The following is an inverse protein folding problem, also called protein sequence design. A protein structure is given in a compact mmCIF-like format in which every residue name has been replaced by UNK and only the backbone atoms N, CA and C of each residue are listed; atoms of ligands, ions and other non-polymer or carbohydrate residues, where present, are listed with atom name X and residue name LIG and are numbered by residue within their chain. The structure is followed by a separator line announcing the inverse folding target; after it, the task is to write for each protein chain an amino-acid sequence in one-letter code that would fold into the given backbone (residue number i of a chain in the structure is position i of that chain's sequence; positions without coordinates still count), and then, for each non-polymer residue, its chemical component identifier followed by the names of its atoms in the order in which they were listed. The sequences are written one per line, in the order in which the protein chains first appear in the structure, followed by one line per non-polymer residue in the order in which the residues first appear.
data_IF_430552904085
#
_entry.id   IF_430552904085
#
_cell.length_a   1.000
_cell.length_b   1.000
_cell.length_c   1.000
_cell.angle_alpha   90.00
_cell.angle_beta   90.00
_cell.angle_gamma   90.00
#
_symmetry.space_group_name_H-M   'P 1'
#
loop_
_entity.id
_entity.type
_entity.pdbx_description
1 polymer ?
#
# COMPACT_ATOMS: atom_id res chain seq x y z
N UNK A 1 -14.16 5.79 11.58
CA UNK A 1 -13.95 5.93 9.83
C UNK A 1 -12.37 5.06 9.61
N UNK A 2 -12.06 3.97 9.01
CA UNK A 2 -11.16 3.63 8.69
C UNK A 2 -9.50 4.22 7.96
N UNK A 3 -8.97 4.78 8.68
CA UNK A 3 -7.57 5.41 8.00
C UNK A 3 -7.08 5.20 6.20
N UNK A 4 -7.44 3.22 5.85
CA UNK A 4 -6.43 2.79 5.32
C UNK A 4 -7.89 2.80 4.13
N UNK A 5 -7.37 2.15 2.78
CA UNK A 5 -8.85 2.40 2.25
C UNK A 5 -8.61 0.54 1.83
N UNK A 6 -9.70 -0.09 1.62
CA UNK A 6 -9.80 -1.75 1.29
C UNK A 6 -9.87 -1.74 -0.33
N UNK A 7 -8.85 -2.17 -0.93
CA UNK A 7 -8.78 -2.53 -2.69
C UNK A 7 -8.86 -4.09 -2.72
N UNK A 8 -9.66 -4.22 -3.59
CA UNK A 8 -10.11 -5.60 -4.51
C UNK A 8 -9.99 -5.38 -6.13
N UNK A 9 -10.02 -6.15 -6.40
CA UNK A 9 -10.30 -6.39 -7.89
C UNK A 9 -11.11 -5.22 -9.00
N UNK A 10 -11.93 -5.13 -8.21
CA UNK A 10 -13.12 -4.45 -8.80
C UNK A 10 -12.82 -2.55 -8.62
N UNK A 11 -11.94 -2.34 -7.97
CA UNK A 11 -11.82 -0.94 -7.47
C UNK A 11 -10.39 0.03 -7.45
N UNK A 12 -9.61 -1.61 -7.60
CA UNK A 12 -8.02 -1.23 -8.27
C UNK A 12 -7.69 -0.19 -8.93
N UNK A 13 -8.21 -0.44 -10.00
CA UNK A 13 -7.54 0.73 -11.37
C UNK A 13 -8.22 2.08 -10.44
N UNK A 14 -9.50 2.36 -10.31
CA UNK A 14 -9.92 3.27 -10.16
C UNK A 14 -9.37 4.28 -8.79
N UNK A 15 -8.87 3.16 -8.00
CA UNK A 15 -8.69 4.22 -6.37
C UNK A 15 -6.93 4.01 -6.38
N UNK A 16 -6.25 2.95 -7.22
CA UNK A 16 -4.57 3.20 -7.56
C UNK A 16 -4.30 3.79 -8.71
N UNK A 17 -4.55 3.16 -9.48
CA UNK A 17 -4.44 3.71 -10.96
C UNK A 17 -4.50 4.77 -11.57
N UNK A 18 -5.48 5.32 -11.45
CA UNK A 18 -6.02 6.72 -11.39
C UNK A 18 -6.05 7.49 -10.56
N UNK A 19 -5.34 7.35 -9.12
CA UNK A 19 -5.49 8.65 -8.37
C UNK A 19 -4.80 9.42 -8.75
N UNK A 20 -5.39 10.54 -8.21
CA UNK A 20 -4.48 11.54 -8.40
C UNK A 20 -3.61 12.30 -7.11
N UNK A 21 -3.71 11.21 -6.31
CA UNK A 21 -2.14 11.42 -5.14
C UNK A 21 -1.52 10.05 -5.06
N UNK A 22 -0.18 9.96 -4.59
CA UNK A 22 0.08 8.91 -4.34
C UNK A 22 -0.26 7.56 -3.93
N UNK A 23 -0.07 6.45 -3.59
CA UNK A 23 -0.81 5.44 -3.31
C UNK A 23 -0.11 4.46 -2.89
N UNK A 24 0.17 3.76 -1.44
CA UNK A 24 0.84 2.93 -0.64
C UNK A 24 0.29 2.04 -0.60
N UNK A 25 0.31 0.62 -1.57
CA UNK A 25 -0.68 -0.52 -0.87
C UNK A 25 -0.13 -1.41 -0.30
N UNK A 26 -1.07 -2.06 0.94
CA UNK A 26 -0.22 -3.09 1.24
C UNK A 26 -0.78 -4.43 0.76
N UNK A 27 -0.35 -5.50 0.71
CA UNK A 27 -0.84 -6.81 0.07
C UNK A 27 -0.49 -7.46 2.04
N UNK A 28 -1.47 -8.39 2.38
CA UNK A 28 -1.58 -8.49 3.43
C UNK A 28 -2.58 -9.61 3.34
N UNK A 29 -2.60 -10.56 4.09
CA UNK A 29 -3.44 -11.54 4.96
C UNK A 29 -3.44 -11.83 6.78
N UNK A 30 -4.95 -12.47 6.94
CA UNK A 30 -5.27 -12.63 8.09
C UNK A 30 -4.76 -13.37 9.19
N UNK A 31 -3.46 -14.36 8.13
CA UNK A 31 -3.04 -14.99 8.92
C UNK A 31 -1.57 -14.76 9.21
N UNK A 32 -1.29 -14.10 8.46
CA UNK A 32 0.09 -13.43 8.39
C UNK A 32 0.17 -12.22 9.78
N UNK A 33 1.04 -12.61 10.42
CA UNK A 33 1.61 -12.26 11.69
C UNK A 33 2.67 -11.01 11.84
N UNK A 34 3.27 -10.82 10.84
CA UNK A 34 4.01 -9.78 10.45
C UNK A 34 3.38 -8.49 9.62
N UNK A 35 1.75 -8.97 8.88
CA UNK A 35 1.36 -8.32 8.33
C UNK A 35 0.36 -7.25 9.97
N UNK A 36 0.13 -7.95 10.80
CA UNK A 36 -0.35 -7.83 11.76
C UNK A 36 1.15 -6.27 12.37
N UNK A 37 1.66 -6.77 12.73
CA UNK A 37 2.28 -5.95 13.12
C UNK A 37 3.00 -4.87 12.42
N UNK A 38 2.82 -5.00 11.35
CA UNK A 38 2.64 -3.41 10.31
C UNK A 38 1.63 -2.63 10.40
N UNK A 39 0.49 -3.40 10.38
CA UNK A 39 -0.82 -2.51 10.46
C UNK A 39 -1.07 -1.32 11.14
N UNK A 40 -0.98 -1.16 12.66
CA UNK A 40 -1.07 -0.37 13.23
C UNK A 40 -0.02 1.30 12.84
N UNK A 41 1.41 1.12 12.36
CA UNK A 41 2.25 1.93 11.58
C UNK A 41 1.59 2.05 10.60
N UNK A 42 0.92 1.04 9.60
CA UNK A 42 0.22 2.01 8.51
C UNK A 42 -0.79 3.17 8.65
N UNK A 43 -1.66 2.40 9.39
CA UNK A 43 -2.80 3.35 10.02
C UNK A 43 -2.33 4.60 10.67
N UNK A 44 -1.61 4.73 10.96
CA UNK A 44 -1.24 6.06 11.73
C UNK A 44 -0.17 7.00 10.44
N UNK A 45 0.41 6.35 9.51
CA UNK A 45 1.14 6.98 8.51
C UNK A 45 -0.13 7.43 7.64
N UNK A 46 -1.11 6.56 7.44
CA UNK A 46 -1.94 6.66 6.59
C UNK A 46 -3.08 8.15 7.40
N UNK A 47 -3.02 8.42 8.73
CA UNK A 47 -3.54 9.52 9.38
C UNK A 47 -2.71 10.75 9.30
N UNK A 48 -1.17 10.47 9.28
CA UNK A 48 -0.35 11.41 8.97
C UNK A 48 -0.32 12.37 7.44
N UNK A 49 -0.35 11.59 6.69
CA UNK A 49 -0.38 11.55 5.20
C UNK A 49 -1.70 12.09 4.45
N UNK A 50 -2.58 11.88 5.58
CA UNK A 50 -4.35 12.62 5.10
C UNK A 50 -3.96 13.32 3.95
N UNK A 51 -4.70 13.81 2.82
CA UNK A 51 -4.70 14.48 2.01
C UNK A 51 -3.30 14.77 0.47
N UNK A 52 -2.41 13.71 0.81
CA UNK A 52 -1.23 13.78 0.66
C UNK A 52 -0.90 12.59 0.05
N UNK A 53 -1.01 11.46 0.86
CA UNK A 53 -0.77 10.18 0.23
C UNK A 53 -1.83 9.29 0.65
N UNK A 54 -2.54 8.33 -0.16
CA UNK A 54 -3.44 7.43 -0.25
C UNK A 54 -2.80 6.11 0.28
N UNK A 55 -3.59 5.33 1.72
CA UNK A 55 -2.79 4.29 1.85
C UNK A 55 -3.76 3.35 1.81
N UNK A 56 -4.15 2.36 1.14
CA UNK A 56 -4.69 0.81 0.62
C UNK A 56 -4.14 -0.16 1.22
N UNK A 57 -5.01 -1.14 1.36
CA UNK A 57 -4.74 -2.21 1.66
C UNK A 57 -5.38 -3.69 0.81
N UNK A 58 -4.58 -4.68 0.34
CA UNK A 58 -5.59 -5.65 -0.23
C UNK A 58 -5.19 -7.13 0.35
N UNK A 59 -6.60 -8.22 0.85
CA UNK A 59 -6.49 -8.78 1.19
C UNK A 59 -6.09 -9.96 0.29
N UNK A 60 -4.32 -10.48 -0.21
CA UNK A 60 -4.41 -11.47 -0.98
C UNK A 60 -4.75 -12.97 -1.14
N UNK A 61 -5.59 -13.25 0.21
CA UNK A 61 -6.80 -14.74 -0.57
C UNK A 61 -8.01 -13.82 -0.68
N UNK A 62 -8.17 -12.89 -0.64
CA UNK A 62 -9.69 -12.69 -1.18
C UNK A 62 -8.98 -12.10 -3.22
N UNK A 63 -7.94 -11.47 -3.14
CA UNK A 63 -8.08 -10.84 -4.57
C UNK A 63 -6.24 -11.73 -5.29
N UNK A 64 -6.62 -12.72 -5.48
CA UNK A 64 -5.75 -13.42 -5.62
C UNK A 64 -4.86 -13.00 -7.35
N UNK A 65 -5.51 -12.39 -8.07
CA UNK A 65 -5.49 -12.04 -8.95
C UNK A 65 -4.61 -10.98 -9.17
N UNK A 66 -4.95 -9.79 -8.38
CA UNK A 66 -4.07 -8.82 -7.84
C UNK A 66 -2.81 -9.12 -7.63
N UNK A 67 -2.68 -10.01 -6.51
CA UNK A 67 -1.65 -10.62 -5.81
C UNK A 67 -0.54 -11.18 -7.36
N UNK A 68 -1.10 -11.75 -8.10
CA UNK A 68 -0.37 -12.92 -8.78
C UNK A 68 -0.08 -11.53 -10.40
N UNK A 69 -0.60 -10.54 -10.41
CA UNK A 69 0.01 -9.23 -11.02
C UNK A 69 0.70 -8.84 -10.74
N UNK A 70 1.36 -9.01 -9.70
CA UNK A 70 2.45 -7.57 -9.03
C UNK A 70 3.14 -8.63 -8.54
N UNK A 71 3.14 -10.20 -8.63
CA UNK A 71 4.17 -11.10 -8.30
C UNK A 71 4.30 -11.44 -6.93
N UNK A 72 3.32 -10.72 -6.17
CA UNK A 72 3.46 -11.20 -4.63
C UNK A 72 3.50 -12.53 -4.37
N UNK A 73 5.39 -12.73 -3.76
CA UNK A 73 5.28 -14.13 -3.60
C UNK A 73 5.55 -13.82 -1.82
N UNK A 74 5.58 -12.35 -0.74
CA UNK A 74 5.54 -12.93 1.05
C UNK A 74 5.14 -11.73 0.59
N UNK A 75 4.33 -11.41 2.30
CA UNK A 75 3.53 -10.84 2.86
C UNK A 75 4.40 -10.30 4.12
N UNK A 76 4.30 -9.23 4.33
CA UNK A 76 3.36 -7.99 3.70
C UNK A 76 4.36 -7.26 2.75
N UNK A 77 3.79 -7.38 1.89
CA UNK A 77 4.44 -6.27 0.42
C UNK A 77 4.04 -4.67 0.14
N UNK A 78 4.85 -4.12 0.04
CA UNK A 78 4.31 -2.72 0.35
C UNK A 78 4.47 -2.34 -1.28
N UNK A 79 3.57 -1.90 -2.31
CA UNK A 79 3.75 -1.04 -3.21
C UNK A 79 3.86 0.53 -2.93
N UNK A 80 4.66 0.91 -4.20
CA UNK A 80 4.23 2.73 -3.69
C UNK A 80 3.98 2.86 -5.05
N UNK A 81 3.06 3.32 -5.59
CA UNK A 81 2.64 4.01 -6.47
C UNK A 81 2.15 5.41 -6.79
N UNK A 82 2.51 6.03 -8.18
CA UNK A 82 2.32 7.37 -8.43
C UNK A 82 2.14 7.38 -9.45
N UNK A 83 1.19 8.22 -10.02
CA UNK A 83 0.80 8.79 -11.27
C UNK A 83 0.29 7.88 -12.31
N UNK A 84 0.19 6.15 -11.56
CA UNK A 84 -0.47 5.20 -12.37
C UNK A 84 0.35 4.27 -12.53
N UNK A 85 1.99 4.38 -11.90
CA UNK A 85 2.82 3.95 -12.12
C UNK A 85 3.77 3.08 -10.63
N UNK A 86 4.02 2.12 -10.73
CA UNK A 86 4.67 1.45 -10.16
C UNK A 86 6.40 2.06 -9.36
N UNK A 87 6.45 2.86 -8.56
CA UNK A 87 7.56 3.54 -8.17
C UNK A 87 8.91 2.35 -7.50
N UNK A 88 8.03 2.10 -6.84
CA UNK A 88 8.97 1.55 -5.41
C UNK A 88 8.48 0.30 -5.13
N UNK A 89 9.07 -0.75 -4.18
CA UNK A 89 8.18 -2.04 -3.69
C UNK A 89 9.40 -1.86 -1.82
N UNK A 90 8.98 -2.44 -0.98
CA UNK A 90 9.60 -3.06 0.22
C UNK A 90 8.42 -4.33 0.61
N UNK A 91 9.60 -5.29 1.06
CA UNK A 91 9.13 -6.55 1.42
C UNK A 91 9.11 -6.84 2.91
N UNK A 92 8.51 -7.55 3.08
CA UNK A 92 8.49 -7.56 4.80
C UNK A 92 8.32 -6.60 5.96
N UNK A 93 8.41 -6.82 6.58
CA UNK A 93 8.13 -5.39 7.93
C UNK A 93 9.58 -4.76 7.85
N UNK A 94 9.10 -3.12 7.47
CA UNK A 94 10.22 -2.20 7.21
C UNK A 94 9.65 -1.50 8.67
N UNK A 95 10.61 -0.77 8.92
CA UNK A 95 10.42 0.66 9.70
C UNK A 95 9.81 1.63 9.34
N UNK A 96 9.14 2.90 10.38
CA UNK A 96 8.70 3.99 9.70
C UNK A 96 9.47 4.67 8.72
N UNK A 97 10.62 5.38 9.22
CA UNK A 97 11.80 6.07 8.43
C UNK A 97 11.47 5.27 6.53
N UNK A 98 11.79 4.09 6.55
CA UNK A 98 12.28 3.72 5.45
C UNK A 98 10.52 3.81 4.60
N UNK A 99 9.79 3.51 5.62
CA UNK A 99 8.40 3.86 4.58
C UNK A 99 8.45 4.89 3.79
N UNK A 100 8.28 6.28 4.97
CA UNK A 100 8.32 7.82 4.94
C UNK A 100 9.33 8.36 4.12
N UNK A 101 10.34 7.58 3.73
CA UNK A 101 11.09 8.38 2.79
C UNK A 101 11.32 8.13 1.20
N UNK A 102 10.48 6.82 1.70
CA UNK A 102 10.04 6.06 0.11
C UNK A 102 8.97 7.34 -0.74
N UNK A 103 7.91 7.01 0.21
CA UNK A 103 6.73 8.20 0.29
C UNK A 103 6.52 9.92 -0.14
N UNK A 104 7.92 9.85 0.34
CA UNK A 104 8.40 11.56 0.45
C UNK A 104 9.64 11.50 -1.20
N UNK A 105 9.16 10.87 -1.76
CA UNK A 105 10.16 10.59 -2.76
C UNK A 105 9.16 10.76 -4.17
N UNK A 106 8.20 10.21 -4.14
CA UNK A 106 7.45 9.47 -5.07
C UNK A 106 6.38 10.73 -5.00
N UNK A 107 5.98 11.68 -3.93
CA UNK A 107 5.19 13.03 -3.34
C UNK A 107 5.99 14.06 -4.17
N UNK A 108 7.27 13.60 -4.07
CA UNK A 108 7.90 15.25 -4.63
C UNK A 108 7.60 15.52 -6.44
N UNK A 109 8.16 13.91 -6.43
CA UNK A 109 7.84 13.96 -8.28
C UNK A 109 6.57 14.47 -8.96
N UNK A 110 5.71 14.87 -8.44
CA UNK A 110 4.18 15.45 -8.70
C UNK A 110 4.24 16.87 -8.23
#
# INVERSE_FOLDING_TARGET
MKPTIEINEANFETEVLKSNQPVLVDFWAEWCGPCKMLAPMLDEIAVEQSGRVKVAKVNVDDNPALAARFGIHSIPTLLYFADGELRNQTVGVVNRKTILSKLEKIAVAT
#
